data_IF_250051092364
#
_entry.id   IF_250051092364
#
_cell.length_a   1.000
_cell.length_b   1.000
_cell.length_c   1.000
_cell.angle_alpha   90.00
_cell.angle_beta   90.00
_cell.angle_gamma   90.00
#
_symmetry.space_group_name_H-M   'P 1'
#
loop_
_entity.id
_entity.type
_entity.pdbx_description
1 polymer ?
#
# COMPACT_ATOMS: atom_id res chain seq x y z
N UNK A 1 5.81 21.52 9.13
CA UNK A 1 6.66 20.42 8.81
C UNK A 1 7.44 20.93 7.36
N UNK A 2 8.91 20.73 7.18
CA UNK A 2 9.23 21.22 6.09
C UNK A 2 9.18 19.88 4.96
N UNK A 3 8.60 20.35 3.74
CA UNK A 3 8.94 19.89 2.53
C UNK A 3 10.38 20.30 1.81
N UNK A 4 11.36 18.96 1.92
CA UNK A 4 12.60 19.25 0.97
C UNK A 4 11.86 18.93 -0.53
N UNK A 5 12.88 19.84 -1.42
CA UNK A 5 13.14 18.73 -2.97
C UNK A 5 14.52 18.47 -3.06
N UNK A 6 14.58 17.31 -3.73
CA UNK A 6 15.93 16.82 -3.69
C UNK A 6 15.89 16.24 -5.29
N UNK A 7 17.27 16.40 -5.65
CA UNK A 7 17.58 15.36 -6.98
C UNK A 7 18.15 14.11 -6.77
N UNK A 8 17.08 13.46 -7.29
CA UNK A 8 17.32 12.02 -6.43
C UNK A 8 18.51 11.15 -7.43
N UNK A 9 19.48 10.73 -6.90
CA UNK A 9 20.93 10.31 -7.50
C UNK A 9 20.53 8.93 -7.50
N UNK A 10 19.68 7.75 -7.08
CA UNK A 10 19.79 6.75 -7.29
C UNK A 10 18.68 6.41 -8.25
N UNK A 11 18.76 5.94 -9.66
CA UNK A 11 17.53 5.40 -10.44
C UNK A 11 17.73 3.98 -10.22
N UNK A 12 18.34 2.80 -8.98
CA UNK A 12 17.94 1.59 -8.72
C UNK A 12 16.25 1.17 -8.63
N UNK A 13 15.42 0.43 -9.87
CA UNK A 13 14.90 -0.20 -9.98
C UNK A 13 14.89 -1.35 -9.09
N UNK A 14 14.35 -2.29 -8.03
CA UNK A 14 14.03 -3.46 -7.52
C UNK A 14 12.92 -4.27 -7.68
N UNK A 15 13.73 -5.64 -7.43
CA UNK A 15 12.23 -6.51 -7.22
C UNK A 15 11.21 -5.95 -6.14
N UNK A 16 10.21 -6.04 -6.50
CA UNK A 16 9.17 -5.68 -5.54
C UNK A 16 8.73 -7.42 -4.85
N UNK A 17 8.12 -7.57 -3.70
CA UNK A 17 7.76 -8.88 -3.15
C UNK A 17 6.56 -9.57 -4.16
N UNK A 18 5.44 -8.53 -3.81
CA UNK A 18 4.19 -9.35 -4.11
C UNK A 18 3.41 -8.41 -4.64
N UNK A 19 3.04 -6.84 -4.51
CA UNK A 19 2.05 -6.09 -4.82
C UNK A 19 2.37 -5.50 -6.47
N UNK A 20 3.71 -5.43 -6.54
CA UNK A 20 3.83 -5.25 -8.06
C UNK A 20 5.08 -6.22 -8.49
N UNK A 21 5.61 -6.00 -9.93
CA UNK A 21 6.54 -6.63 -10.51
C UNK A 21 7.99 -5.97 -9.99
N UNK A 22 8.19 -4.43 -10.04
CA UNK A 22 9.23 -3.90 -9.30
C UNK A 22 8.74 -2.74 -8.52
N UNK A 23 9.80 -1.65 -7.74
CA UNK A 23 9.70 -0.78 -6.86
C UNK A 23 10.74 -0.09 -7.95
N UNK A 24 10.01 1.56 -8.22
CA UNK A 24 10.64 2.37 -8.94
C UNK A 24 11.55 2.87 -8.26
N UNK A 25 12.46 3.72 -9.18
CA UNK A 25 13.23 4.94 -8.07
C UNK A 25 11.93 5.75 -7.15
N UNK A 26 12.29 6.18 -6.15
CA UNK A 26 11.26 7.25 -5.06
C UNK A 26 10.86 8.06 -6.05
N UNK A 27 9.97 8.70 -6.06
CA UNK A 27 9.32 9.90 -6.86
C UNK A 27 9.39 11.01 -4.71
N UNK A 28 9.14 10.59 -4.01
CA UNK A 28 8.71 10.55 -2.39
C UNK A 28 9.75 10.13 -1.43
N UNK A 29 10.05 10.69 -0.40
CA UNK A 29 10.21 9.56 0.89
C UNK A 29 9.81 10.62 1.88
N UNK A 30 9.38 9.66 2.92
CA UNK A 30 8.84 10.39 4.36
C UNK A 30 6.96 10.30 3.89
N UNK A 31 7.01 10.11 4.98
CA UNK A 31 4.95 10.35 4.70
C UNK A 31 4.75 11.54 5.69
N UNK A 32 3.50 12.19 5.55
CA UNK A 32 2.72 13.12 6.18
C UNK A 32 1.65 12.40 7.31
N UNK A 33 1.46 11.50 7.13
CA UNK A 33 0.91 10.25 8.08
C UNK A 33 1.76 9.66 9.07
N UNK A 34 1.11 9.37 10.15
CA UNK A 34 2.03 8.94 11.43
C UNK A 34 1.67 7.57 11.81
N UNK A 35 1.31 6.79 11.11
CA UNK A 35 0.84 5.29 11.51
C UNK A 35 1.64 4.81 12.56
N UNK A 36 1.27 4.05 13.35
CA UNK A 36 2.20 3.32 14.29
C UNK A 36 3.12 2.53 13.70
N UNK A 37 2.64 1.32 12.89
CA UNK A 37 3.29 0.28 12.28
C UNK A 37 4.31 1.04 11.14
N UNK A 38 4.57 2.46 10.80
CA UNK A 38 4.92 3.03 8.97
C UNK A 38 6.34 2.72 9.89
N UNK A 39 7.34 2.17 9.02
CA UNK A 39 8.74 2.15 9.51
C UNK A 39 9.70 3.57 8.75
N UNK A 40 8.68 4.02 7.67
CA UNK A 40 9.06 5.27 7.17
C UNK A 40 9.79 6.22 8.34
N UNK A 41 8.90 6.30 9.34
CA UNK A 41 9.12 7.32 10.11
C UNK A 41 10.61 6.83 11.14
N UNK A 42 10.72 6.12 10.92
CA UNK A 42 12.59 6.04 11.25
C UNK A 42 13.63 6.34 10.72
N UNK A 43 13.44 6.65 9.36
CA UNK A 43 14.58 6.90 8.43
C UNK A 43 13.91 8.35 8.18
N UNK A 44 12.62 9.17 8.08
CA UNK A 44 12.49 10.38 8.25
C UNK A 44 11.24 10.94 9.08
N UNK A 45 11.64 10.74 10.28
CA UNK A 45 10.74 11.26 11.65
C UNK A 45 10.18 12.37 10.89
N UNK A 46 10.62 13.20 10.67
CA UNK A 46 9.99 14.75 10.26
C UNK A 46 9.89 15.51 9.08
N UNK A 47 8.49 15.26 7.87
CA UNK A 47 8.76 15.85 6.83
C UNK A 47 8.69 15.35 5.85
N UNK A 48 8.97 15.56 4.56
CA UNK A 48 9.08 14.80 3.24
C UNK A 48 9.76 15.78 2.21
N UNK A 49 10.55 14.48 1.46
CA UNK A 49 11.06 15.19 0.08
C UNK A 49 10.41 14.48 -0.62
N UNK A 50 10.43 15.27 -1.93
CA UNK A 50 10.36 15.27 -3.13
C UNK A 50 11.30 15.59 -4.40
N UNK A 51 11.26 14.13 -5.31
CA UNK A 51 12.00 14.21 -5.36
C UNK A 51 11.97 15.59 -6.79
N UNK A 52 12.96 16.25 -7.67
CA UNK A 52 12.68 17.39 -8.29
C UNK A 52 13.30 16.73 -9.88
N UNK A 53 13.87 15.81 -10.00
CA UNK A 53 13.67 15.03 -11.30
C UNK A 53 13.27 13.87 -11.65
N UNK A 54 12.11 14.29 -12.29
CA UNK A 54 10.75 13.25 -12.56
C UNK A 54 11.35 12.82 -13.66
N UNK A 55 11.85 13.24 -14.71
CA UNK A 55 11.74 12.72 -16.13
C UNK A 55 13.18 11.92 -15.97
N UNK A 56 14.02 11.96 -14.84
CA UNK A 56 15.38 10.72 -15.53
C UNK A 56 14.48 9.52 -14.38
N UNK A 57 12.99 10.11 -13.61
CA UNK A 57 12.83 8.53 -13.23
C UNK A 57 12.31 7.82 -13.67
N UNK A 58 11.41 8.84 -15.01
CA UNK A 58 10.81 7.97 -16.31
C UNK A 58 11.35 7.63 -17.24
N UNK A 59 12.34 8.17 -17.50
CA UNK A 59 13.31 8.09 -18.07
C UNK A 59 14.24 6.29 -17.47
N UNK A 60 14.39 6.10 -16.21
CA UNK A 60 15.01 4.90 -15.65
C UNK A 60 14.08 3.68 -15.84
N UNK A 61 12.01 3.86 -15.47
CA UNK A 61 11.32 3.49 -15.93
C UNK A 61 11.47 2.70 -17.04
N UNK A 62 11.31 3.96 -18.24
CA UNK A 62 11.47 3.28 -19.72
C UNK A 62 12.11 2.38 -20.04
N UNK A 63 13.77 2.68 -19.82
CA UNK A 63 14.49 1.68 -19.87
C UNK A 63 14.84 0.59 -19.70
N UNK A 64 14.21 0.19 -18.58
CA UNK A 64 14.30 -0.71 -17.56
C UNK A 64 13.05 -1.54 -18.02
N UNK A 65 11.64 -1.13 -18.59
CA UNK A 65 10.27 -1.55 -19.00
C UNK A 65 10.82 -2.56 -20.57
N UNK A 66 11.35 -1.85 -20.88
CA UNK A 66 11.68 -2.20 -22.56
C UNK A 66 12.68 -3.57 -22.57
N UNK A 67 13.45 -3.50 -21.40
CA UNK A 67 14.36 -4.64 -21.41
C UNK A 67 13.65 -6.18 -20.06
N UNK A 68 12.71 -5.54 -19.27
CA UNK A 68 12.36 -6.02 -18.59
C UNK A 68 11.37 -7.54 -19.22
N UNK A 69 11.39 -7.61 -20.89
CA UNK A 69 9.94 -8.20 -21.40
C UNK A 69 9.71 -9.28 -21.24
N UNK A 70 10.61 -10.28 -20.91
CA UNK A 70 10.48 -11.97 -20.80
C UNK A 70 9.68 -12.59 -19.34
N UNK A 71 10.47 -12.02 -18.27
CA UNK A 71 9.82 -12.93 -16.79
C UNK A 71 9.94 -11.68 -16.01
N UNK A 72 8.11 -11.28 -15.74
CA UNK A 72 7.97 -10.30 -14.89
C UNK A 72 7.65 -11.86 -13.01
N UNK A 73 8.89 -10.73 -12.11
CA UNK A 73 8.90 -11.66 -10.84
C UNK A 73 7.52 -12.07 -10.57
N UNK A 74 6.69 -11.09 -10.42
CA UNK A 74 5.46 -11.29 -9.24
C UNK A 74 4.05 -11.70 -10.42
N UNK A 75 4.43 -11.75 -11.58
CA UNK A 75 2.92 -11.49 -12.36
C UNK A 75 1.80 -11.34 -12.23
N UNK A 76 1.80 -9.60 -11.54
CA UNK A 76 0.84 -8.96 -10.60
C UNK A 76 -0.22 -8.46 -12.00
N UNK A 77 0.18 -8.51 -13.12
CA UNK A 77 -0.91 -8.49 -14.19
C UNK A 77 -0.18 -9.19 -15.41
N UNK A 78 -1.56 -9.32 -16.28
CA UNK A 78 -1.09 -10.46 -17.37
C UNK A 78 0.06 -9.66 -18.71
N UNK A 79 -0.72 -8.36 -18.79
CA UNK A 79 0.03 -7.59 -19.89
C UNK A 79 0.95 -6.57 -19.67
N UNK A 80 0.90 -5.79 -18.70
CA UNK A 80 1.85 -4.55 -18.31
C UNK A 80 3.34 -5.64 -16.65
N UNK A 81 4.63 -4.67 -17.13
CA UNK A 81 5.06 -4.88 -16.12
C UNK A 81 4.80 -3.84 -15.12
N UNK A 82 4.31 -4.17 -13.37
CA UNK A 82 3.94 -2.95 -12.99
C UNK A 82 5.10 -2.56 -12.23
N UNK A 83 4.55 -1.25 -11.84
CA UNK A 83 6.07 -0.64 -10.74
C UNK A 83 5.23 0.28 -9.16
N UNK A 84 5.84 -0.33 -8.45
CA UNK A 84 5.66 0.47 -7.09
C UNK A 84 6.01 1.88 -7.14
N UNK A 85 5.34 2.68 -6.92
CA UNK A 85 5.86 4.54 -7.19
C UNK A 85 5.42 5.14 -5.86
N UNK A 86 5.29 4.27 -5.38
CA UNK A 86 4.89 4.56 -3.92
C UNK A 86 5.39 4.03 -2.20
N UNK A 87 6.45 3.17 -2.98
CA UNK A 87 7.10 2.23 -2.03
C UNK A 87 7.55 3.29 -0.30
N UNK A 88 7.89 4.27 -0.92
CA UNK A 88 8.42 5.22 0.15
C UNK A 88 7.60 6.37 1.04
N UNK A 89 6.53 6.97 0.51
CA UNK A 89 5.43 7.36 0.68
C UNK A 89 3.89 7.21 0.56
N UNK A 90 2.51 8.20 1.07
CA UNK A 90 1.54 7.98 0.33
C UNK A 90 1.84 8.96 -0.65
N UNK A 91 1.63 8.73 -2.05
CA UNK A 91 1.96 9.08 -3.09
C UNK A 91 0.76 10.07 -3.73
N UNK A 92 -0.69 9.81 -3.15
CA UNK A 92 -2.01 10.25 -3.75
C UNK A 92 -1.95 11.42 -2.21
N UNK A 93 -1.60 11.08 -1.24
CA UNK A 93 -1.67 12.03 0.24
C UNK A 93 -0.46 13.64 -0.11
N UNK A 94 0.62 13.09 -0.92
CA UNK A 94 1.43 13.69 -1.70
C UNK A 94 1.11 14.37 -2.68
N UNK A 95 0.62 14.12 -3.34
CA UNK A 95 0.16 14.54 -4.84
C UNK A 95 0.45 16.03 -5.48
N UNK A 96 -0.33 17.01 -4.59
CA UNK A 96 -0.35 18.05 -4.50
C UNK A 96 1.50 18.59 -4.86
N UNK A 97 2.80 18.01 -4.16
CA UNK A 97 4.21 18.39 -4.74
C UNK A 97 4.81 17.55 -5.56
N UNK A 98 4.12 16.81 -6.37
CA UNK A 98 4.33 15.92 -7.47
C UNK A 98 4.20 16.31 -8.53
N UNK A 99 4.88 16.02 -9.80
CA UNK A 99 4.32 16.48 -11.05
C UNK A 99 3.82 15.03 -11.51
N UNK A 100 2.66 14.47 -11.04
CA UNK A 100 1.68 13.68 -10.88
C UNK A 100 1.02 13.27 -11.94
N UNK A 101 0.75 14.81 -12.97
CA UNK A 101 -0.06 14.44 -14.26
C UNK A 101 1.00 13.93 -15.02
N UNK A 102 2.35 14.55 -15.19
CA UNK A 102 3.09 14.00 -15.98
C UNK A 102 3.61 12.65 -16.00
N UNK A 103 3.43 12.24 -14.48
CA UNK A 103 3.78 10.66 -14.17
C UNK A 103 2.77 9.48 -14.68
N UNK A 104 1.80 10.11 -14.25
CA UNK A 104 0.51 9.34 -15.07
C UNK A 104 0.18 9.73 -16.60
N UNK A 105 0.20 10.58 -17.36
CA UNK A 105 0.58 10.61 -18.49
C UNK A 105 1.49 9.61 -19.10
N UNK A 106 2.58 9.36 -18.59
CA UNK A 106 4.04 8.76 -18.75
C UNK A 106 3.15 6.91 -19.25
N UNK A 107 2.45 6.41 -17.78
CA UNK A 107 2.00 5.40 -17.52
C UNK A 107 0.94 4.94 -18.49
N UNK A 108 0.13 5.85 -18.89
CA UNK A 108 -1.09 5.73 -19.75
C UNK A 108 -0.72 5.41 -21.08
N UNK A 109 0.25 6.37 -21.75
CA UNK A 109 1.08 6.21 -23.02
C UNK A 109 1.77 5.24 -22.86
N UNK A 110 2.53 4.76 -22.26
CA UNK A 110 3.55 3.85 -22.16
C UNK A 110 3.42 2.13 -22.37
N UNK A 111 3.56 1.58 -23.53
CA UNK A 111 3.22 0.32 -24.40
C UNK A 111 3.10 -1.01 -23.38
N UNK A 112 3.81 -1.03 -22.11
CA UNK A 112 4.58 -1.96 -21.29
C UNK A 112 4.35 -1.85 -19.88
N UNK A 113 4.78 -0.33 -19.15
CA UNK A 113 4.95 0.16 -17.72
C UNK A 113 3.64 0.44 -17.10
N UNK A 114 2.86 0.03 -15.94
CA UNK A 114 1.47 -0.33 -15.23
C UNK A 114 2.29 0.63 -13.90
N UNK A 115 1.72 2.45 -14.25
CA UNK A 115 2.35 2.25 -12.29
C UNK A 115 1.16 1.72 -10.97
N UNK A 116 1.50 1.63 -9.77
CA UNK A 116 0.73 1.23 -8.72
C UNK A 116 1.42 2.25 -7.64
N UNK A 117 0.25 2.42 -6.49
CA UNK A 117 0.29 3.10 -5.25
C UNK A 117 -0.83 2.47 -4.56
N UNK A 118 -0.47 2.12 -2.95
CA UNK A 118 -1.19 2.12 -1.88
C UNK A 118 -1.27 3.68 -1.38
N UNK A 119 -2.85 3.88 -0.66
CA UNK A 119 -3.49 5.16 -0.39
C UNK A 119 -4.23 4.77 1.16
N UNK A 120 -3.95 5.75 1.67
CA UNK A 120 -4.99 5.67 3.08
C UNK A 120 -5.67 7.19 2.82
N UNK A 121 -5.44 7.67 2.00
CA UNK A 121 -6.54 9.21 1.41
C UNK A 121 -7.47 9.20 0.56
N UNK A 122 -7.97 9.60 0.12
CA UNK A 122 -8.73 9.83 -1.26
C UNK A 122 -8.84 11.23 -2.16
N UNK A 123 -7.98 11.07 -3.30
CA UNK A 123 -7.12 11.86 -3.97
C UNK A 123 -8.19 12.18 -5.16
N UNK A 124 -8.78 13.07 -5.06
CA UNK A 124 -10.00 13.80 -5.45
C UNK A 124 -9.83 13.95 -6.59
N UNK A 125 -8.66 14.89 -6.94
CA UNK A 125 -7.74 15.48 -8.09
C UNK A 125 -7.55 14.81 -9.19
N UNK A 126 -7.13 13.03 -8.30
CA UNK A 126 -7.02 11.94 -9.72
C UNK A 126 -7.87 11.80 -10.32
N UNK A 127 -9.53 11.79 -9.70
CA UNK A 127 -10.80 11.79 -10.79
C UNK A 127 -10.45 12.40 -11.91
N UNK A 128 -9.85 13.72 -12.27
CA UNK A 128 -9.82 14.60 -13.38
C UNK A 128 -9.18 13.94 -14.35
N UNK A 129 -8.19 12.84 -14.07
CA UNK A 129 -7.29 12.06 -15.01
C UNK A 129 -7.97 10.62 -15.03
N UNK A 130 -7.85 9.97 -16.37
CA UNK A 130 -8.57 8.87 -16.96
C UNK A 130 -6.66 8.40 -17.40
N UNK A 131 -6.61 7.34 -16.18
CA UNK A 131 -5.16 6.68 -16.64
C UNK A 131 -5.33 5.25 -17.78
N UNK A 132 -6.59 5.06 -18.29
CA UNK A 132 -6.93 3.92 -19.02
C UNK A 132 -6.49 2.60 -18.73
N UNK A 133 -6.61 2.15 -17.46
CA UNK A 133 -6.36 1.28 -16.69
C UNK A 133 -4.86 0.93 -16.03
N UNK A 134 -3.81 1.72 -16.71
CA UNK A 134 -2.52 2.02 -16.61
C UNK A 134 -2.11 2.34 -14.81
N UNK A 135 -3.21 2.76 -14.30
CA UNK A 135 -2.62 3.31 -12.88
C UNK A 135 -3.30 2.34 -12.41
N UNK A 136 -2.62 1.36 -11.16
CA UNK A 136 -3.39 0.83 -10.00
C UNK A 136 -3.43 1.72 -8.83
N UNK A 137 -4.25 1.85 -8.71
CA UNK A 137 -4.79 2.41 -6.64
C UNK A 137 -4.82 1.41 -5.79
N UNK A 138 -4.75 1.18 -4.67
CA UNK A 138 -4.52 0.18 -4.02
C UNK A 138 -5.47 0.95 -2.66
N UNK A 139 -6.25 0.87 -2.53
CA UNK A 139 -7.05 1.14 -1.31
C UNK A 139 -6.99 0.74 0.04
N UNK A 140 -5.87 0.80 1.17
CA UNK A 140 -5.69 0.54 2.00
C UNK A 140 -6.57 0.43 3.30
N UNK A 141 -7.32 -0.91 3.62
CA UNK A 141 -8.40 -0.91 4.59
C UNK A 141 -7.96 -1.77 5.78
N UNK A 142 -8.65 -1.53 6.75
CA UNK A 142 -8.65 -2.14 7.89
C UNK A 142 -10.18 -1.66 8.90
N UNK A 143 -10.15 -2.58 10.27
CA UNK A 143 -11.21 -1.93 11.19
C UNK A 143 -11.58 -0.66 11.36
N UNK A 144 -12.50 -0.20 11.37
CA UNK A 144 -12.29 1.63 11.41
C UNK A 144 -11.93 1.63 13.10
N UNK A 145 -11.85 0.80 13.78
CA UNK A 145 -12.05 1.29 15.68
C UNK A 145 -10.19 1.31 15.83
N UNK A 146 -9.74 -0.01 14.90
CA UNK A 146 -8.27 0.41 14.39
C UNK A 146 -7.70 0.93 14.03
N UNK A 147 -8.08 1.42 12.49
CA UNK A 147 -7.80 2.50 11.78
C UNK A 147 -7.80 4.00 12.87
N UNK A 148 -8.46 4.11 13.84
CA UNK A 148 -8.69 5.24 14.38
C UNK A 148 -7.10 5.31 15.32
N UNK A 149 -6.71 4.23 15.81
CA UNK A 149 -5.96 4.17 16.86
C UNK A 149 -4.50 3.90 16.40
N UNK A 150 -4.18 3.24 14.94
CA UNK A 150 -2.95 3.14 14.44
C UNK A 150 -2.50 3.84 13.34
N UNK A 151 -3.61 4.39 12.34
CA UNK A 151 -3.73 5.18 11.50
C UNK A 151 -3.99 6.55 11.58
N UNK A 152 -3.44 7.42 12.64
CA UNK A 152 -3.82 8.83 13.10
C UNK A 152 -3.96 9.49 11.48
N UNK A 153 -4.96 10.25 11.31
CA UNK A 153 -5.49 11.57 10.35
C UNK A 153 -5.55 10.89 8.95
N UNK A 154 -5.27 9.51 8.92
CA UNK A 154 -5.89 8.99 7.54
C UNK A 154 -7.30 9.05 7.28
N UNK A 155 -8.01 9.09 5.88
CA UNK A 155 -9.20 8.84 5.66
C UNK A 155 -10.17 7.88 6.53
N UNK A 156 -11.32 8.54 6.77
CA UNK A 156 -12.03 7.34 7.30
C UNK A 156 -12.26 5.96 6.61
N UNK A 157 -12.09 5.08 7.10
CA UNK A 157 -12.57 3.67 6.16
C UNK A 157 -13.68 3.36 5.21
N UNK A 158 -15.04 3.70 5.95
CA UNK A 158 -16.12 4.07 5.01
C UNK A 158 -16.18 4.91 3.72
N UNK A 159 -15.44 6.13 3.80
CA UNK A 159 -14.85 6.95 2.69
C UNK A 159 -13.71 6.66 1.80
N UNK A 160 -13.41 5.77 2.10
CA UNK A 160 -11.89 5.03 1.20
C UNK A 160 -12.62 3.84 0.67
N UNK A 161 -13.42 3.39 1.03
CA UNK A 161 -14.67 2.60 0.62
C UNK A 161 -15.60 2.81 -0.94
N UNK A 162 -15.96 4.07 -0.34
CA UNK A 162 -17.44 4.42 -1.41
C UNK A 162 -16.42 5.42 -1.89
N UNK A 163 -15.25 5.64 -2.33
CA UNK A 163 -14.87 6.14 -3.09
C UNK A 163 -14.22 5.25 -4.35
N UNK A 164 -14.10 3.60 -4.27
CA UNK A 164 -13.83 2.94 -4.91
C UNK A 164 -14.25 2.75 -6.47
N UNK A 165 -15.47 3.00 -6.40
CA UNK A 165 -16.28 3.26 -7.83
C UNK A 165 -16.54 4.32 -8.67
N UNK A 166 -15.60 5.27 -7.66
CA UNK A 166 -15.55 6.43 -8.50
C UNK A 166 -14.35 6.44 -9.06
N UNK A 167 -13.27 5.93 -8.67
CA UNK A 167 -11.85 6.04 -9.48
C UNK A 167 -11.97 4.46 -10.51
N UNK A 168 -12.83 3.74 -10.19
CA UNK A 168 -12.91 2.24 -11.32
C UNK A 168 -14.04 3.38 -12.79
N UNK A 169 -14.63 3.91 -12.42
CA UNK A 169 -15.44 5.22 -13.60
C UNK A 169 -14.24 5.69 -13.76
N UNK A 170 -13.16 6.23 -13.31
CA UNK A 170 -12.27 7.52 -14.04
C UNK A 170 -11.63 6.23 -14.76
N UNK A 171 -11.25 5.38 -14.67
CA UNK A 171 -10.24 4.26 -15.30
C UNK A 171 -9.41 3.73 -15.12
N UNK A 172 -9.25 4.07 -13.22
CA UNK A 172 -7.76 3.83 -12.72
C UNK A 172 -8.79 1.93 -12.57
N UNK A 173 -7.40 0.95 -12.44
CA UNK A 173 -6.93 -0.20 -12.00
C UNK A 173 -7.38 -0.02 -10.37
N UNK A 174 -8.45 -0.84 -9.98
CA UNK A 174 -8.60 -0.75 -8.31
C UNK A 174 -8.79 -1.83 -7.44
N UNK A 175 -7.80 -1.74 -6.82
CA UNK A 175 -7.49 -2.95 -5.51
C UNK A 175 -8.01 -2.49 -4.40
N UNK A 176 -8.48 -3.13 -3.54
CA UNK A 176 -8.61 -3.26 -1.93
C UNK A 176 -6.85 -3.84 -1.58
N UNK A 177 -6.47 -2.73 -0.74
CA UNK A 177 -5.39 -3.75 0.24
C UNK A 177 -5.28 -3.75 2.06
N UNK A 178 -5.82 -4.68 2.01
CA UNK A 178 -5.94 -5.30 3.48
C UNK A 178 -4.80 -5.36 4.06
N UNK A 179 -4.21 -4.34 4.57
CA UNK A 179 -2.75 -4.00 5.18
C UNK A 179 -2.76 -2.17 5.96
N UNK A 180 -1.93 -3.14 7.16
CA UNK A 180 -2.00 -4.60 7.91
C UNK A 180 -2.59 -5.42 8.10
N UNK A 181 -2.90 -6.74 8.01
CA UNK A 181 -3.65 -7.40 9.13
C UNK A 181 -3.66 -7.22 10.66
N UNK A 182 -4.11 -7.10 11.37
CA UNK A 182 -3.53 -6.98 12.60
C UNK A 182 -4.69 -7.70 13.38
N UNK A 183 -4.40 -8.78 14.25
CA UNK A 183 -5.17 -9.54 14.93
C UNK A 183 -5.13 -9.12 16.42
N UNK A 184 -6.11 -9.20 16.73
CA UNK A 184 -6.63 -9.24 18.42
C UNK A 184 -7.89 -9.36 18.71
N UNK A 185 -8.13 -9.66 20.12
CA UNK A 185 -9.33 -10.13 20.60
C UNK A 185 -10.70 -9.91 19.87
N UNK A 186 -11.73 -10.24 19.02
CA UNK A 186 -12.52 -9.99 18.27
C UNK A 186 -12.17 -9.25 16.76
N UNK A 187 -10.99 -9.29 16.30
CA UNK A 187 -10.53 -9.04 15.25
C UNK A 187 -11.34 -9.47 13.98
N UNK A 188 -11.85 -10.76 14.22
CA UNK A 188 -13.00 -12.11 12.95
C UNK A 188 -14.16 -10.85 12.50
N UNK A 189 -14.81 -10.24 14.01
CA UNK A 189 -15.83 -9.76 13.90
C UNK A 189 -15.63 -8.56 13.33
N UNK A 190 -15.05 -7.39 13.87
CA UNK A 190 -14.49 -6.41 13.40
C UNK A 190 -14.12 -6.33 11.68
N UNK A 191 -13.85 -7.22 11.05
CA UNK A 191 -13.29 -7.80 9.64
C UNK A 191 -14.74 -7.92 9.05
N UNK A 192 -15.27 -9.19 9.65
CA UNK A 192 -17.08 -9.09 9.27
C UNK A 192 -17.86 -8.21 8.81
N UNK A 193 -17.72 -7.11 9.48
CA UNK A 193 -18.51 -5.92 9.81
C UNK A 193 -17.35 -4.61 8.55
N UNK A 194 -16.56 -5.11 8.36
CA UNK A 194 -15.74 -4.09 7.41
C UNK A 194 -15.84 -4.79 5.79
N UNK A 195 -15.64 -6.18 5.77
CA UNK A 195 -16.53 -7.02 4.16
C UNK A 195 -17.98 -6.49 4.11
N UNK A 196 -18.83 -6.63 5.13
CA UNK A 196 -20.32 -6.45 4.93
C UNK A 196 -20.44 -4.91 4.23
N UNK A 197 -19.56 -3.76 4.95
CA UNK A 197 -19.66 -2.65 4.60
C UNK A 197 -19.08 -2.40 2.74
N UNK A 198 -18.10 -3.45 2.53
CA UNK A 198 -17.28 -3.30 0.83
C UNK A 198 -18.63 -4.01 0.49
N UNK A 199 -19.22 -4.90 0.88
CA UNK A 199 -20.60 -5.57 -0.25
C UNK A 199 -21.63 -4.42 -0.47
N UNK A 200 -21.47 -3.68 0.81
CA UNK A 200 -22.78 -2.73 0.61
C UNK A 200 -22.51 -1.63 -0.26
N UNK A 201 -21.37 -1.22 -0.04
CA UNK A 201 -21.32 0.36 -0.89
C UNK A 201 -19.95 -0.10 -1.95
N UNK A 202 -19.46 -0.78 -2.74
CA UNK A 202 -18.31 -1.10 -3.81
C UNK A 202 -19.53 -1.85 -4.99
N UNK A 203 -20.42 -1.32 -5.92
CA UNK A 203 -20.94 -1.46 -6.70
C UNK A 203 -20.27 -2.46 -8.13
N UNK A 204 -19.11 -1.69 -8.46
CA UNK A 204 -18.17 -2.43 -9.32
C UNK A 204 -17.68 -3.97 -8.95
N UNK A 205 -18.33 -4.95 -8.60
CA UNK A 205 -18.02 -5.73 -7.76
C UNK A 205 -16.96 -7.01 -8.76
N UNK A 206 -16.94 -6.99 -9.84
CA UNK A 206 -16.07 -7.40 -10.89
C UNK A 206 -15.11 -6.97 -10.96
N UNK A 207 -14.78 -6.15 -10.83
CA UNK A 207 -13.45 -5.16 -11.13
C UNK A 207 -12.56 -5.07 -9.90
N UNK A 208 -12.76 -5.45 -8.78
CA UNK A 208 -12.50 -5.05 -7.60
C UNK A 208 -11.58 -6.69 -7.41
N UNK A 209 -10.32 -6.72 -6.64
CA UNK A 209 -9.51 -7.63 -6.54
C UNK A 209 -8.57 -6.88 -4.96
N UNK A 210 -8.38 -8.03 -4.37
CA UNK A 210 -7.52 -8.04 -3.03
C UNK A 210 -6.46 -8.15 -2.68
N UNK A 211 -5.63 -7.60 -2.22
CA UNK A 211 -4.31 -8.11 -1.52
C UNK A 211 -4.48 -7.90 0.10
N UNK A 212 -3.82 -9.09 0.78
CA UNK A 212 -4.00 -9.63 2.42
C UNK A 212 -2.33 -9.10 2.53
N UNK A 213 -2.04 -8.27 3.82
CA UNK A 213 -0.65 -8.31 4.13
C UNK A 213 -0.68 -8.38 5.23
N UNK A 214 -0.70 -9.57 6.68
CA UNK A 214 -0.40 -9.75 8.32
C UNK A 214 0.41 -8.82 8.38
N UNK A 215 0.40 -8.58 9.16
CA UNK A 215 1.25 -7.18 10.02
C UNK A 215 2.52 -7.82 10.44
N UNK A 216 3.48 -7.13 10.15
CA UNK A 216 4.99 -7.35 10.52
C UNK A 216 5.32 -5.88 11.20
N UNK A 217 6.04 -5.94 12.11
CA UNK A 217 6.67 -4.90 12.54
C UNK A 217 7.91 -4.67 12.99
N UNK A 218 8.42 -3.05 13.46
CA UNK A 218 10.00 -3.37 13.15
C UNK A 218 10.04 -2.70 14.41
N UNK A 219 11.16 -3.53 14.94
CA UNK A 219 11.95 -3.33 16.42
C UNK A 219 11.95 -2.07 16.69
N UNK A 220 12.94 -0.77 15.57
CA UNK A 220 13.64 0.42 16.28
C UNK A 220 12.24 1.54 15.76
N UNK A 221 10.86 1.06 14.85
CA UNK A 221 9.78 1.44 15.32
C UNK A 221 8.62 0.96 16.42
N UNK A 222 9.86 -0.22 16.92
CA UNK A 222 8.73 -0.31 18.41
C UNK A 222 9.35 0.88 19.87
N UNK A 223 10.78 0.34 19.81
CA UNK A 223 11.38 0.98 20.40
C UNK A 223 11.26 2.73 20.29
N UNK A 224 11.01 3.56 18.94
CA UNK A 224 10.01 4.53 19.08
C UNK A 224 9.30 5.57 19.70
N UNK A 225 7.98 3.88 19.52
CA UNK A 225 6.96 4.52 19.83
C UNK A 225 6.83 4.19 21.57
N UNK A 226 7.11 3.57 22.13
CA UNK A 226 7.76 3.25 23.27
C UNK A 226 8.40 4.64 24.22
N UNK A 227 9.39 4.91 23.43
CA UNK A 227 10.03 6.25 23.93
C UNK A 227 8.89 7.31 23.77
N UNK A 228 7.83 7.58 22.76
CA UNK A 228 7.19 8.43 22.47
C UNK A 228 5.75 8.43 22.99
N UNK A 229 5.22 7.17 23.49
CA UNK A 229 4.10 6.91 24.12
C UNK A 229 3.23 6.61 23.04
N UNK A 230 3.69 6.29 22.08
CA UNK A 230 2.52 6.31 20.86
C UNK A 230 1.96 5.01 21.50
N UNK A 231 0.48 5.44 21.17
CA UNK A 231 -0.77 4.99 21.78
C UNK A 231 -1.08 3.76 20.81
N UNK A 232 -1.52 2.56 20.96
CA UNK A 232 -1.81 1.17 20.02
C UNK A 232 -0.63 0.83 19.91
N UNK A 233 0.93 0.88 20.77
CA UNK A 233 1.31 -0.15 20.39
C UNK A 233 1.56 -1.34 20.84
N UNK A 234 0.51 -2.25 22.14
CA UNK A 234 0.15 -3.13 22.33
C UNK A 234 -0.55 -3.96 21.33
N UNK A 235 -1.08 -3.39 20.24
CA UNK A 235 -1.25 -3.89 19.16
C UNK A 235 -0.43 -4.33 17.95
N UNK A 236 0.38 -3.57 17.93
CA UNK A 236 1.95 -3.63 16.84
C UNK A 236 2.78 -4.98 16.89
N UNK A 237 2.77 -5.06 19.13
CA UNK A 237 4.34 -5.72 19.28
C UNK A 237 3.39 -6.35 20.62
N UNK A 238 3.69 -7.76 20.26
CA UNK A 238 3.36 -8.92 20.83
C UNK A 238 4.11 -10.21 21.30
N UNK A 239 5.18 -10.67 22.08
CA UNK A 239 5.97 -11.58 21.87
C UNK A 239 5.47 -12.86 22.22
N UNK A 240 4.05 -12.74 22.76
CA UNK A 240 3.39 -14.15 22.92
C UNK A 240 2.80 -14.34 21.83
N UNK A 241 2.69 -14.30 20.44
CA UNK A 241 2.50 -14.26 19.48
C UNK A 241 2.84 -14.04 18.31
N UNK A 242 4.01 -13.58 18.45
CA UNK A 242 5.16 -12.76 17.44
C UNK A 242 6.31 -13.94 17.44
N UNK A 243 7.33 -13.50 16.51
CA UNK A 243 8.70 -13.97 16.58
C UNK A 243 9.52 -12.96 15.61
N UNK A 244 10.94 -13.16 15.91
CA UNK A 244 12.05 -12.22 15.39
C UNK A 244 11.95 -12.45 14.20
N UNK A 245 12.12 -11.81 12.96
CA UNK A 245 11.84 -12.37 11.17
C UNK A 245 13.43 -10.78 11.30
N UNK A 246 13.95 -11.38 10.14
CA UNK A 246 15.02 -10.53 9.81
C UNK A 246 14.28 -10.24 8.31
N UNK A 247 14.47 -8.87 8.11
CA UNK A 247 13.91 -8.44 6.48
C UNK A 247 14.99 -8.53 5.28
N UNK A 248 14.45 -8.23 4.00
CA UNK A 248 15.34 -8.61 3.23
C UNK A 248 16.38 -7.93 3.33
N UNK A 249 16.38 -6.75 3.53
CA UNK A 249 17.75 -5.81 4.00
C UNK A 249 18.50 -5.36 4.98
N UNK A 250 18.30 -6.74 6.11
CA UNK A 250 18.71 -6.92 7.33
C UNK A 250 17.96 -6.08 8.95
N UNK A 251 17.12 -5.86 8.33
CA UNK A 251 16.23 -4.85 9.46
C UNK A 251 15.47 -6.20 10.28
N UNK A 252 15.70 -5.55 11.84
CA UNK A 252 14.99 -6.60 12.75
C UNK A 252 13.63 -6.08 12.46
N UNK A 253 12.64 -7.06 12.85
CA UNK A 253 11.13 -7.30 12.52
C UNK A 253 10.77 -8.33 13.35
N UNK A 254 9.57 -8.22 14.18
CA UNK A 254 8.36 -9.06 14.33
C UNK A 254 7.42 -9.72 13.55
N UNK A 255 7.21 -11.11 13.02
CA UNK A 255 5.95 -11.25 12.82
C UNK A 255 5.13 -12.18 13.31
N UNK A 256 4.01 -12.45 13.05
CA UNK A 256 3.36 -13.76 13.89
C UNK A 256 4.18 -15.10 13.49
N UNK A 257 3.84 -15.75 14.48
CA UNK A 257 4.76 -17.28 14.72
C UNK A 257 3.70 -17.98 13.93
N UNK A 258 4.23 -18.81 13.05
CA UNK A 258 3.81 -19.71 12.00
C UNK A 258 2.41 -20.44 12.25
N UNK A 259 2.56 -21.07 12.89
CA UNK A 259 1.10 -21.89 13.25
C UNK A 259 0.23 -20.87 13.87
N UNK A 260 0.08 -19.90 14.38
CA UNK A 260 -0.97 -18.71 14.30
C UNK A 260 -0.89 -18.13 13.39
N UNK A 261 -0.46 -17.66 12.58
CA UNK A 261 -0.38 -16.59 10.98
C UNK A 261 -1.42 -17.70 10.02
N UNK A 262 -0.99 -19.18 9.90
CA UNK A 262 -1.58 -19.89 8.98
C UNK A 262 -3.09 -20.51 9.44
N UNK A 263 -3.19 -20.26 10.58
CA UNK A 263 -4.73 -20.63 10.90
C UNK A 263 -5.54 -18.91 10.89
N UNK A 264 -5.02 -17.90 10.99
CA UNK A 264 -5.77 -16.84 10.99
C UNK A 264 -5.56 -15.97 9.44
N UNK A 265 -4.62 -16.86 8.62
CA UNK A 265 -5.04 -16.81 7.20
C UNK A 265 -5.88 -17.38 6.47
N UNK A 266 -6.08 -18.78 7.13
CA UNK A 266 -7.59 -19.39 6.51
C UNK A 266 -8.87 -18.91 7.17
N UNK A 267 -8.81 -18.31 8.49
CA UNK A 267 -10.30 -17.60 9.14
C UNK A 267 -10.18 -16.56 8.72
N UNK A 268 -9.42 -15.57 7.67
CA UNK A 268 -9.50 -14.64 7.04
C UNK A 268 -10.29 -15.04 5.68
N UNK A 269 -9.53 -15.32 5.02
CA UNK A 269 -9.93 -16.48 3.63
C UNK A 269 -11.32 -17.01 3.79
N UNK A 270 -11.39 -17.75 4.63
CA UNK A 270 -13.16 -17.89 4.95
C UNK A 270 -13.95 -17.44 4.92
N UNK A 271 -13.74 -16.22 6.09
CA UNK A 271 -14.78 -15.10 6.28
C UNK A 271 -14.72 -13.99 5.09
N UNK A 272 -13.87 -13.96 4.38
CA UNK A 272 -13.53 -12.83 3.05
C UNK A 272 -14.58 -13.45 2.27
N UNK A 273 -14.52 -14.85 1.87
CA UNK A 273 -14.81 -15.91 0.83
C UNK A 273 -16.41 -15.74 0.96
N UNK A 274 -17.13 -15.78 2.53
CA UNK A 274 -18.17 -16.06 2.80
C UNK A 274 -18.92 -14.94 2.67
N UNK A 275 -18.45 -13.33 2.62
CA UNK A 275 -19.34 -12.25 2.66
C UNK A 275 -19.03 -11.50 1.41
N UNK A 276 -17.56 -11.37 0.68
CA UNK A 276 -17.37 -11.00 -0.41
C UNK A 276 -16.48 -11.94 -1.59
N UNK A 277 -17.47 -12.89 -2.31
CA UNK A 277 -16.77 -13.73 -2.91
C UNK A 277 -16.28 -13.02 -4.42
N UNK A 278 -17.20 -12.25 -4.74
CA UNK A 278 -16.38 -11.14 -5.90
C UNK A 278 -14.98 -10.44 -5.97
N UNK A 279 -14.71 -10.49 -4.35
CA UNK A 279 -13.46 -9.42 -4.51
C UNK A 279 -11.90 -10.61 -4.30
N UNK A 280 -11.76 -11.16 -5.24
CA UNK A 280 -10.51 -11.96 -5.24
C UNK A 280 -9.01 -11.40 -5.17
N UNK A 281 -8.99 -12.61 -3.76
CA UNK A 281 -7.65 -12.35 -2.93
C UNK A 281 -6.60 -12.77 -4.03
N UNK A 282 -5.84 -12.00 -4.33
CA UNK A 282 -4.41 -11.74 -5.22
C UNK A 282 -3.22 -12.90 -4.56
N UNK A 283 -2.90 -12.45 -3.50
CA UNK A 283 -1.81 -12.84 -2.46
C UNK A 283 -2.61 -12.66 -1.25
N UNK A 284 -1.95 -13.39 -0.11
CA UNK A 284 -2.13 -13.47 1.14
C UNK A 284 -0.69 -13.78 1.54
N UNK A 285 -0.02 -12.83 2.70
CA UNK A 285 0.89 -13.41 3.46
C UNK A 285 0.84 -12.71 4.94
#
# INVERSE_FOLDING_TARGET
MKIAKVNRKSMLIRYSGRSTDYISPSFGYGCLFNCSYCYMKRHLPEGLSISTNTGDILTAINNHAMFAVVDKPNQTHEKFVTYDISCNEDFALHAKHHDWKRIFTFFKEHDIAMGSFATKTIPHRFLEFNPDGKIRIRFSLMPQNISAIVEPNTAPILKRIKAIDDFIKAGYDVHINYSPVITYPGWKEDYEELFKLVDTYVNNKDKVKAEVIFLTHNEDKHLYNLKNNIFGENLLWNPYIQEAKVSQYGGKNVRYKLEYKQQWIQQFIDLHSEIIPFNQIRYIF
#
